data_IF_236601869920
#
_entry.id   IF_236601869920
#
_cell.length_a   1.000
_cell.length_b   1.000
_cell.length_c   1.000
_cell.angle_alpha   90.00
_cell.angle_beta   90.00
_cell.angle_gamma   90.00
#
_symmetry.space_group_name_H-M   'P 1'
#
loop_
_entity.id
_entity.type
_entity.pdbx_description
1 polymer ?
#
# COMPACT_ATOMS: atom_id res chain seq x y z
N UNK A 1 -46.29 3.71 -3.56
CA UNK A 1 -45.42 3.32 -4.55
C UNK A 1 -43.84 3.94 -4.05
N UNK A 2 -43.84 4.89 -3.41
CA UNK A 2 -42.33 5.69 -3.13
C UNK A 2 -41.48 5.04 -2.09
N UNK A 3 -41.96 4.36 -1.14
CA UNK A 3 -40.92 3.41 -0.27
C UNK A 3 -40.23 2.46 -0.79
N UNK A 4 -40.92 1.72 -1.45
CA UNK A 4 -40.02 0.19 -2.33
C UNK A 4 -38.86 0.93 -3.21
N UNK A 5 -39.01 1.72 -3.86
CA UNK A 5 -37.88 2.37 -4.46
C UNK A 5 -36.72 3.16 -3.60
N UNK A 6 -37.46 3.31 -2.11
CA UNK A 6 -36.38 3.66 -1.61
C UNK A 6 -35.30 2.88 -0.97
N UNK A 7 -36.31 1.60 -0.37
CA UNK A 7 -35.70 0.39 -0.04
C UNK A 7 -34.62 -0.05 -0.99
N UNK A 8 -35.11 0.23 -2.22
CA UNK A 8 -33.91 -0.92 -3.61
C UNK A 8 -32.94 0.55 -3.86
N UNK A 9 -32.77 1.63 -3.35
CA UNK A 9 -32.08 2.41 -3.25
C UNK A 9 -30.96 2.11 -2.65
N UNK A 10 -30.88 2.19 -1.28
CA UNK A 10 -30.56 1.81 -0.13
C UNK A 10 -29.74 0.41 0.19
N UNK A 11 -30.64 -0.38 -0.71
CA UNK A 11 -29.65 -2.03 -1.04
C UNK A 11 -28.67 -1.63 -1.74
N UNK A 12 -28.95 -0.82 -3.11
CA UNK A 12 -27.77 -0.37 -4.20
C UNK A 12 -26.33 -0.21 -3.14
N UNK A 13 -26.75 1.18 -2.53
CA UNK A 13 -25.81 1.90 -2.00
C UNK A 13 -24.96 1.15 -1.04
N UNK A 14 -25.91 0.45 -0.21
CA UNK A 14 -25.26 -1.02 0.89
C UNK A 14 -24.24 -1.81 0.27
N UNK A 15 -25.08 -2.50 -1.12
CA UNK A 15 -24.52 -3.29 -2.41
C UNK A 15 -22.56 -3.07 -2.90
N UNK A 16 -23.13 -1.48 -3.19
CA UNK A 16 -21.94 -1.29 -3.79
C UNK A 16 -20.77 -0.72 -2.97
N UNK A 17 -21.45 -0.06 -1.44
CA UNK A 17 -20.09 0.38 -0.57
C UNK A 17 -19.01 -1.30 0.19
N UNK A 18 -19.93 -2.21 -0.17
CA UNK A 18 -19.67 -3.73 0.13
C UNK A 18 -18.48 -4.01 -0.85
N UNK A 19 -18.59 -3.64 -1.84
CA UNK A 19 -17.58 -4.03 -2.92
C UNK A 19 -16.14 -3.38 -2.82
N UNK A 20 -15.35 -3.88 -1.95
CA UNK A 20 -14.21 -3.33 -1.94
C UNK A 20 -13.52 -4.62 -2.56
N UNK A 21 -12.22 -4.32 -3.63
CA UNK A 21 -11.43 -5.24 -4.09
C UNK A 21 -10.84 -5.78 -2.82
N UNK A 22 -10.88 -6.97 -2.02
CA UNK A 22 -10.04 -7.96 -1.90
C UNK A 22 -8.81 -7.95 -2.21
N UNK A 23 -7.32 -7.45 -1.64
CA UNK A 23 -6.26 -7.64 -1.93
C UNK A 23 -5.90 -8.92 -2.30
N UNK A 24 -4.85 -9.50 -3.10
CA UNK A 24 -4.91 -11.03 -3.63
C UNK A 24 -3.90 -11.30 -2.47
N UNK A 25 -3.40 -12.38 -2.09
CA UNK A 25 -2.66 -12.81 -1.11
C UNK A 25 -1.28 -12.53 -1.60
N UNK A 26 -0.33 -12.03 -0.66
CA UNK A 26 1.46 -11.96 -1.04
C UNK A 26 2.33 -13.40 -1.53
N UNK A 27 2.63 -13.49 -2.25
CA UNK A 27 3.34 -14.95 -2.61
C UNK A 27 4.77 -14.81 -2.76
N UNK A 28 5.25 -13.67 -2.90
CA UNK A 28 6.60 -12.94 -2.69
C UNK A 28 6.91 -11.53 -2.71
N UNK A 29 8.21 -11.43 -2.13
CA UNK A 29 8.33 -9.71 -2.03
C UNK A 29 9.84 -9.60 -1.94
N UNK A 30 10.19 -8.23 -2.42
CA UNK A 30 11.42 -7.57 -2.04
C UNK A 30 11.41 -6.28 -1.42
N UNK A 31 12.64 -6.10 -0.29
CA UNK A 31 12.72 -4.78 -0.31
C UNK A 31 14.00 -4.48 -0.20
N UNK A 32 14.22 -2.94 -1.12
CA UNK A 32 15.10 -2.63 -0.91
C UNK A 32 15.13 -0.91 -0.71
N UNK A 33 16.34 -0.74 0.41
CA UNK A 33 16.75 0.43 0.93
C UNK A 33 17.69 1.06 0.47
N UNK A 34 18.21 2.41 0.77
CA UNK A 34 19.53 3.13 1.12
C UNK A 34 20.41 2.66 2.33
N UNK A 35 21.30 2.66 2.98
CA UNK A 35 22.10 2.39 3.39
C UNK A 35 23.14 3.61 3.96
N UNK A 36 23.57 4.03 4.85
CA UNK A 36 23.79 5.46 5.03
C UNK A 36 25.39 6.11 4.60
N UNK A 37 25.91 5.19 3.77
CA UNK A 37 26.74 5.23 2.28
C UNK A 37 26.43 5.04 1.19
N UNK A 38 24.85 5.05 0.78
CA UNK A 38 24.32 5.28 -0.34
C UNK A 38 23.95 3.95 -1.07
N UNK A 39 24.36 2.84 -0.86
CA UNK A 39 25.05 1.65 -1.11
C UNK A 39 22.99 1.18 -0.96
N UNK A 40 22.55 0.32 -1.90
CA UNK A 40 21.28 -0.02 -1.83
C UNK A 40 21.67 -1.84 -1.65
N UNK A 41 20.68 -1.92 -0.94
CA UNK A 41 20.78 -3.71 -0.49
C UNK A 41 19.66 -3.49 -0.95
N UNK A 42 19.05 -4.91 -1.52
CA UNK A 42 17.96 -5.75 -1.33
C UNK A 42 18.06 -6.90 -1.10
N UNK A 43 16.97 -7.31 -0.14
CA UNK A 43 16.48 -8.47 0.55
C UNK A 43 14.89 -9.00 0.71
N UNK A 44 14.99 -10.24 -0.07
CA UNK A 44 13.92 -10.97 0.06
C UNK A 44 13.09 -11.20 1.33
N UNK A 45 12.11 -11.02 1.26
CA UNK A 45 10.72 -11.24 2.76
C UNK A 45 10.36 -12.29 2.35
N UNK A 46 10.64 -12.72 3.97
CA UNK A 46 9.99 -14.17 4.70
C UNK A 46 8.68 -14.18 4.56
N UNK A 47 8.51 -15.49 4.87
CA UNK A 47 6.44 -15.86 4.57
C UNK A 47 5.76 -15.35 5.85
N UNK A 48 6.93 -14.75 7.06
CA UNK A 48 6.32 -14.49 8.20
C UNK A 48 6.19 -12.68 7.75
N UNK A 49 6.90 -12.05 7.55
CA UNK A 49 7.17 -11.18 6.75
C UNK A 49 5.99 -10.17 5.74
N UNK A 50 5.96 -11.52 4.51
CA UNK A 50 4.70 -11.35 3.96
C UNK A 50 3.34 -11.30 4.48
N UNK A 51 3.16 -12.37 5.26
CA UNK A 51 1.75 -12.08 5.99
C UNK A 51 1.85 -10.92 6.94
N UNK A 52 2.60 -10.18 7.46
CA UNK A 52 2.78 -9.57 8.49
C UNK A 52 2.58 -7.87 7.59
N UNK A 53 2.83 -8.50 6.29
CA UNK A 53 2.96 -7.04 5.17
C UNK A 53 1.16 -6.77 4.92
N UNK A 54 1.03 -7.89 4.32
CA UNK A 54 -0.30 -8.29 4.38
C UNK A 54 -1.63 -7.45 5.12
N UNK A 55 -1.48 -7.71 6.48
CA UNK A 55 -2.31 -7.53 7.70
C UNK A 55 -1.76 -6.11 7.25
N UNK A 56 -0.46 -4.81 7.40
CA UNK A 56 -0.43 -4.07 7.43
C UNK A 56 -1.05 -3.02 6.37
N UNK A 57 -0.87 -3.82 5.38
CA UNK A 57 -1.75 -3.13 4.40
C UNK A 57 -3.10 -3.24 4.15
N UNK A 58 -3.89 -4.22 4.78
CA UNK A 58 -4.97 -4.22 4.97
C UNK A 58 -5.81 -3.25 6.07
N UNK A 59 -4.70 -2.82 6.84
CA UNK A 59 -4.91 -1.75 7.45
C UNK A 59 -4.94 -0.85 7.24
N UNK A 60 -3.99 -0.55 6.20
CA UNK A 60 -3.44 0.86 5.80
C UNK A 60 -4.10 1.27 4.76
N UNK A 61 -5.19 0.24 3.85
CA UNK A 61 -5.94 0.44 2.66
C UNK A 61 -6.77 1.38 1.80
N UNK A 62 -6.76 2.22 2.77
CA UNK A 62 -7.67 3.80 2.49
C UNK A 62 -7.15 4.39 2.69
N UNK A 63 -7.46 5.88 2.34
CA UNK A 63 -6.61 8.03 2.38
C UNK A 63 -5.26 7.57 1.32
N UNK A 64 -5.99 6.88 0.38
CA UNK A 64 -4.69 6.59 -0.94
C UNK A 64 -5.49 7.67 -1.85
N UNK A 65 -4.81 8.79 -2.27
CA UNK A 65 -4.75 10.25 -2.88
C UNK A 65 -4.19 9.39 -4.25
N UNK A 66 -5.35 9.94 -5.55
CA UNK A 66 -3.83 10.26 -6.92
C UNK A 66 -2.91 10.79 -6.70
N UNK A 67 -1.81 10.27 -7.60
CA UNK A 67 -0.56 11.15 -7.89
C UNK A 67 -0.61 11.57 -9.33
N UNK A 68 -0.50 12.61 -9.56
CA UNK A 68 -0.18 13.25 -10.91
C UNK A 68 1.14 13.53 -11.17
N UNK A 69 2.15 12.92 -10.60
CA UNK A 69 3.34 13.06 -10.57
C UNK A 69 4.38 12.34 -9.18
N UNK A 70 5.05 11.52 -10.56
CA UNK A 70 5.80 10.64 -9.77
C UNK A 70 7.70 11.37 -9.17
N UNK A 71 7.69 11.77 -7.95
CA UNK A 71 8.58 12.40 -6.84
C UNK A 71 10.05 11.62 -7.44
N UNK A 72 11.15 12.01 -7.20
CA UNK A 72 12.48 11.73 -7.51
C UNK A 72 12.64 11.62 -6.36
N UNK A 73 13.67 10.27 -6.12
CA UNK A 73 14.41 10.07 -4.75
C UNK A 73 13.64 8.91 -3.82
N UNK A 74 13.64 7.94 -3.68
CA UNK A 74 13.08 6.70 -3.19
C UNK A 74 13.96 6.19 -2.08
N UNK A 75 13.84 6.69 -0.72
CA UNK A 75 14.65 5.80 0.75
C UNK A 75 14.75 4.30 0.84
N UNK A 76 13.28 3.90 0.57
CA UNK A 76 12.77 2.37 0.52
C UNK A 76 12.33 2.02 -0.86
N UNK A 77 12.30 0.89 -1.07
CA UNK A 77 11.29 0.17 -2.35
C UNK A 77 11.06 -1.13 -1.98
N UNK A 78 9.47 -1.53 -2.19
CA UNK A 78 8.86 -3.04 -1.99
C UNK A 78 8.21 -2.95 -2.57
N UNK A 79 8.79 -4.10 -3.52
CA UNK A 79 8.53 -5.07 -4.48
C UNK A 79 7.47 -6.20 -4.35
N UNK A 80 6.04 -6.08 -4.82
CA UNK A 80 4.95 -7.27 -4.44
C UNK A 80 4.99 -8.25 -5.28
N UNK A 81 4.90 -9.48 -5.16
CA UNK A 81 3.85 -10.31 -6.18
C UNK A 81 2.56 -11.06 -5.87
N UNK A 82 1.70 -10.87 -6.15
CA UNK A 82 0.15 -11.27 -5.59
C UNK A 82 0.08 -12.74 -6.55
N UNK A 83 -0.54 -13.52 -5.52
CA UNK A 83 -1.20 -14.97 -6.20
C UNK A 83 -1.98 -14.94 -7.37
N UNK A 84 -2.92 -13.85 -7.98
CA UNK A 84 -3.40 -13.50 -8.72
C UNK A 84 -2.62 -13.24 -9.82
N UNK A 85 -1.04 -13.02 -9.86
CA UNK A 85 -0.22 -12.74 -11.16
C UNK A 85 -0.06 -11.20 -10.73
N UNK A 86 -0.46 -10.55 -10.52
CA UNK A 86 -0.18 -9.29 -10.19
C UNK A 86 0.79 -9.01 -9.82
N UNK A 87 1.47 -7.49 -10.09
CA UNK A 87 2.61 -7.31 -9.55
C UNK A 87 2.28 -5.45 -8.54
N UNK A 88 2.21 -5.55 -7.16
CA UNK A 88 2.58 -3.99 -6.79
C UNK A 88 4.15 -3.39 -6.39
N UNK A 89 4.10 -2.40 -6.20
CA UNK A 89 5.15 -1.76 -5.56
C UNK A 89 4.70 -0.58 -4.64
N UNK A 90 6.12 -0.35 -3.40
CA UNK A 90 5.51 0.54 -2.59
C UNK A 90 6.95 0.92 -2.54
N UNK A 91 7.15 2.57 -2.58
CA UNK A 91 8.47 3.40 -2.38
C UNK A 91 8.00 4.23 -1.55
N UNK A 92 9.00 4.63 -0.11
CA UNK A 92 9.03 6.15 0.68
C UNK A 92 9.57 7.06 0.07
N UNK A 93 8.84 8.17 -0.29
CA UNK A 93 9.14 9.50 -0.91
C UNK A 93 10.34 10.29 0.13
N UNK A 94 11.15 10.88 -0.48
CA UNK A 94 11.99 12.10 0.51
C UNK A 94 11.22 13.09 0.54
N UNK A 95 10.41 13.86 0.89
CA UNK A 95 9.97 15.13 1.43
C UNK A 95 10.17 15.75 2.67
N UNK A 96 10.32 17.15 2.34
CA UNK A 96 11.02 17.74 3.76
C UNK A 96 9.69 18.05 4.43
N UNK A 97 8.81 16.82 4.97
CA UNK A 97 7.82 17.07 5.93
C UNK A 97 7.93 15.93 7.09
N UNK A 98 7.23 16.95 8.23
CA UNK A 98 7.21 15.88 9.35
C UNK A 98 6.35 14.43 9.05
N UNK A 99 5.81 14.43 8.35
CA UNK A 99 5.69 13.11 7.76
C UNK A 99 6.09 12.55 6.72
N UNK A 100 6.24 11.00 7.20
CA UNK A 100 6.88 10.21 5.60
C UNK A 100 5.49 9.95 4.68
N UNK A 101 5.97 10.09 3.34
CA UNK A 101 4.41 9.61 2.45
C UNK A 101 5.06 8.46 1.88
N UNK A 102 4.10 7.42 1.52
CA UNK A 102 4.58 6.62 0.62
C UNK A 102 3.67 6.50 -0.79
N UNK A 103 4.27 5.85 -1.76
CA UNK A 103 3.70 5.98 -3.13
C UNK A 103 3.75 4.75 -3.43
N UNK A 104 2.25 4.05 -3.93
CA UNK A 104 2.28 2.98 -4.26
C UNK A 104 2.18 2.83 -5.57
N UNK A 105 2.26 1.84 -6.47
CA UNK A 105 2.44 1.44 -8.07
C UNK A 105 1.08 0.37 -7.86
N UNK A 106 0.22 0.54 -8.74
CA UNK A 106 -0.91 -0.21 -8.91
C UNK A 106 -1.04 -1.44 -7.55
N UNK A 107 -1.47 -0.42 -6.61
CA UNK A 107 -1.57 -1.17 -4.91
C UNK A 107 -2.74 -2.15 -5.51
N UNK A 108 -3.28 -3.12 -5.51
CA UNK A 108 -4.08 -4.06 -5.27
C UNK A 108 -4.69 -4.09 -3.92
N UNK A 109 -6.31 -4.07 -3.75
CA UNK A 109 -6.91 -4.07 -2.91
C UNK A 109 -7.22 -2.87 -1.98
N UNK A 110 -6.43 -1.48 -2.82
CA UNK A 110 -6.57 -0.27 -2.20
C UNK A 110 -7.76 0.15 -2.21
N UNK A 111 -8.00 1.66 -1.83
CA UNK A 111 -9.50 2.32 -2.47
C UNK A 111 -9.03 2.86 -3.92
N UNK A 112 -7.92 2.88 -4.88
CA UNK A 112 -7.44 3.37 -5.58
C UNK A 112 -6.52 1.77 -6.54
N UNK A 113 -6.65 0.79 -6.66
CA UNK A 113 -6.17 -0.33 -7.09
C UNK A 113 -6.38 -0.31 -8.69
N UNK A 114 -7.10 0.54 -9.33
CA UNK A 114 -7.45 0.57 -10.75
C UNK A 114 -6.52 1.45 -11.07
N UNK A 115 -5.85 2.66 -9.80
CA UNK A 115 -4.86 3.76 -10.71
C UNK A 115 -3.54 2.76 -11.06
N UNK A 116 -2.03 3.93 -11.97
CA UNK A 116 -1.05 3.28 -12.22
C UNK A 116 -0.26 3.79 -10.93
N UNK A 117 -0.95 4.43 -9.84
CA UNK A 117 -0.20 5.05 -8.84
C UNK A 117 -1.34 5.62 -7.61
N UNK A 118 -0.70 5.71 -6.69
CA UNK A 118 -1.04 6.47 -5.62
C UNK A 118 -0.44 6.92 -4.39
N UNK A 119 -0.45 8.03 -3.49
CA UNK A 119 0.10 8.75 -2.46
C UNK A 119 -0.73 8.48 -1.29
N UNK A 120 -0.37 8.32 -0.06
CA UNK A 120 -0.57 7.96 1.01
C UNK A 120 0.17 8.76 2.61
N UNK A 121 0.25 9.50 3.12
CA UNK A 121 0.86 10.29 4.17
C UNK A 121 0.52 9.62 5.65
N UNK A 122 2.01 8.90 6.09
CA UNK A 122 1.76 8.22 7.52
C UNK A 122 2.63 8.91 8.77
N UNK A 123 1.93 8.43 9.62
CA UNK A 123 2.53 8.92 11.38
C UNK A 123 3.79 8.23 11.02
N UNK A 124 4.78 8.80 12.05
CA UNK A 124 6.26 8.06 12.50
C UNK A 124 6.16 6.62 12.65
N UNK A 125 4.72 6.73 13.67
CA UNK A 125 4.19 5.17 14.53
C UNK A 125 3.82 4.30 13.23
N UNK A 126 3.58 4.80 12.56
CA UNK A 126 3.07 3.49 11.45
C UNK A 126 4.67 3.48 10.25
N UNK A 127 5.25 4.05 10.23
CA UNK A 127 6.20 3.92 9.65
C UNK A 127 7.82 3.18 10.06
N UNK A 128 7.76 2.90 11.39
CA UNK A 128 8.46 2.83 12.11
C UNK A 128 7.78 1.14 12.48
N UNK A 129 6.57 0.88 12.67
CA UNK A 129 6.05 -0.73 12.53
C UNK A 129 6.23 -1.38 10.87
N UNK A 130 6.46 -0.49 9.57
CA UNK A 130 6.43 -1.09 8.80
C UNK A 130 7.71 -1.63 8.56
N UNK A 131 9.11 -0.39 8.76
CA UNK A 131 10.30 -0.56 9.33
C UNK A 131 11.06 -1.90 10.45
N UNK A 132 9.93 -1.73 11.35
CA UNK A 132 10.51 -3.33 11.84
C UNK A 132 9.92 -4.39 11.92
N UNK A 133 8.91 -4.85 11.36
CA UNK A 133 8.52 -5.98 10.10
C UNK A 133 9.35 -6.31 9.02
N UNK A 134 9.77 -5.53 8.33
CA UNK A 134 10.61 -5.21 7.04
C UNK A 134 12.27 -5.58 7.76
N UNK A 135 12.65 -5.57 8.89
CA UNK A 135 13.77 -5.94 9.65
C UNK A 135 14.90 -4.55 9.06
N UNK A 136 14.49 -3.77 8.90
CA UNK A 136 15.02 -1.96 8.41
C UNK A 136 15.74 -1.56 9.05
N UNK A 137 17.19 -1.24 8.87
CA UNK A 137 18.22 -0.52 9.85
C UNK A 137 17.72 1.27 10.00
N UNK A 138 17.36 1.66 11.20
CA UNK A 138 17.21 2.87 11.67
C UNK A 138 18.03 4.21 11.46
#
# INVERSE_FOLDING_TARGET
MKLKRTIVAMLVVLFLSACREEMSPLVAGSVSYATQGDVWIEKTLSQQQLQGLSLWLAQNSSNWGRCFISPSGSTLNISLKHANGSSSSISQLKFHSSQTTLMANRLSGSNLSEQPCALQSFTQVDIESLHQLLELPR
#
